data_IF_195445091681
#
_entry.id   IF_195445091681
#
_cell.length_a   1.000
_cell.length_b   1.000
_cell.length_c   1.000
_cell.angle_alpha   90.00
_cell.angle_beta   90.00
_cell.angle_gamma   90.00
#
_symmetry.space_group_name_H-M   'P 1'
#
loop_
_entity.id
_entity.type
_entity.pdbx_description
1 polymer ?
#
# COMPACT_ATOMS: atom_id res chain seq x y z
N UNK A 1 -13.96 4.29 -11.03
CA UNK A 1 -14.17 2.74 -10.68
C UNK A 1 -15.35 2.83 -10.60
N UNK A 2 -16.20 2.19 -11.04
CA UNK A 2 -17.40 1.49 -10.01
C UNK A 2 -17.62 0.34 -8.88
N UNK A 3 -18.50 0.04 -8.10
CA UNK A 3 -18.17 -1.18 -6.86
C UNK A 3 -18.22 -2.28 -7.61
N UNK A 4 -17.96 -3.37 -7.46
CA UNK A 4 -18.23 -4.57 -8.16
C UNK A 4 -17.90 -5.59 -7.20
N UNK A 5 -18.44 -6.83 -7.20
CA UNK A 5 -18.55 -7.78 -6.81
C UNK A 5 -17.32 -7.80 -5.40
N UNK A 6 -16.19 -7.98 -6.19
CA UNK A 6 -15.21 -8.37 -5.78
C UNK A 6 -14.85 -7.08 -4.69
N UNK A 7 -15.04 -5.87 -4.85
CA UNK A 7 -15.02 -5.01 -3.59
C UNK A 7 -15.35 -5.13 -2.55
N UNK A 8 -16.86 -5.42 -2.57
CA UNK A 8 -17.93 -6.25 -1.38
C UNK A 8 -16.90 -7.62 -0.63
N UNK A 9 -16.52 -8.77 -1.19
CA UNK A 9 -16.38 -9.77 -1.04
C UNK A 9 -14.99 -9.11 -0.51
N UNK A 10 -13.95 -8.40 -1.08
CA UNK A 10 -12.94 -7.84 -0.25
C UNK A 10 -13.03 -7.31 0.97
N UNK A 11 -13.83 -6.04 0.90
CA UNK A 11 -14.25 -4.96 2.23
C UNK A 11 -14.97 -6.09 3.41
N UNK A 12 -15.45 -7.64 2.71
CA UNK A 12 -16.03 -8.54 4.16
C UNK A 12 -14.96 -9.88 4.44
N UNK A 13 -14.24 -10.16 3.16
CA UNK A 13 -13.25 -10.99 3.81
C UNK A 13 -11.85 -10.69 4.25
N UNK A 14 -11.60 -9.03 3.94
CA UNK A 14 -10.18 -8.73 4.72
C UNK A 14 -10.03 -8.59 6.03
N UNK A 15 -9.31 -9.43 6.65
CA UNK A 15 -8.71 -9.29 7.61
C UNK A 15 -8.00 -8.30 8.31
N UNK A 16 -7.49 -7.16 9.29
CA UNK A 16 -7.21 -6.30 9.78
C UNK A 16 -7.00 -5.83 11.33
N UNK A 17 -5.46 -5.70 11.62
CA UNK A 17 -5.00 -5.16 12.41
C UNK A 17 -4.78 -4.01 13.20
N UNK A 18 -5.05 -3.63 14.19
CA UNK A 18 -4.28 -1.96 14.55
C UNK A 18 -2.83 -1.84 14.89
N UNK A 19 -2.23 -2.03 14.29
CA UNK A 19 -0.45 -2.44 14.05
C UNK A 19 -0.23 -3.11 12.66
N UNK A 20 1.36 -2.48 12.45
CA UNK A 20 1.98 -2.85 11.31
C UNK A 20 2.80 -3.31 11.42
N UNK A 21 3.80 -4.59 11.15
CA UNK A 21 4.56 -5.24 11.21
C UNK A 21 5.66 -4.74 11.71
N UNK A 22 6.35 -5.49 12.77
CA UNK A 22 8.08 -4.64 12.88
C UNK A 22 8.84 -4.20 11.70
N UNK A 23 9.06 -5.42 11.03
CA UNK A 23 9.71 -4.80 9.85
C UNK A 23 9.12 -3.95 8.88
N UNK A 24 8.28 -3.21 9.21
CA UNK A 24 8.15 -1.93 8.24
C UNK A 24 8.16 -0.90 8.90
N UNK A 25 7.87 -1.00 10.47
CA UNK A 25 8.74 -0.08 11.23
C UNK A 25 9.87 0.63 11.17
N UNK A 26 10.77 -0.72 11.31
CA UNK A 26 12.29 -0.48 11.19
C UNK A 26 13.06 -0.22 9.79
N UNK A 27 11.45 -0.23 8.34
CA UNK A 27 12.65 -0.20 7.06
C UNK A 27 12.98 1.59 7.02
N UNK A 28 13.64 1.41 5.87
CA UNK A 28 14.48 2.65 5.25
C UNK A 28 13.03 3.93 5.19
N UNK A 29 12.07 3.59 4.40
CA UNK A 29 10.68 4.22 4.38
C UNK A 29 10.50 4.62 5.87
N UNK A 30 10.68 3.85 6.92
CA UNK A 30 9.96 4.40 8.10
C UNK A 30 11.35 5.47 8.70
N UNK A 31 12.34 5.40 8.38
CA UNK A 31 13.82 6.20 9.11
C UNK A 31 13.33 7.49 8.07
N UNK A 32 13.17 7.48 7.11
CA UNK A 32 13.06 9.04 6.06
C UNK A 32 11.36 9.70 6.68
N UNK A 33 10.43 8.78 7.28
CA UNK A 33 9.02 9.58 7.25
C UNK A 33 9.16 9.93 8.68
N UNK A 34 9.45 9.28 9.64
CA UNK A 34 9.79 9.37 11.29
C UNK A 34 11.02 9.26 11.69
N UNK A 35 12.05 10.09 10.86
CA UNK A 35 13.41 10.12 11.37
C UNK A 35 13.94 10.44 13.05
N UNK A 36 13.03 10.76 13.57
CA UNK A 36 12.92 11.22 14.98
C UNK A 36 12.57 9.90 16.27
N UNK A 37 12.15 8.91 15.20
CA UNK A 37 10.93 7.13 15.73
C UNK A 37 10.12 8.04 17.00
N UNK A 38 9.27 8.70 16.99
CA UNK A 38 8.62 8.81 17.56
C UNK A 38 7.29 8.27 17.35
N UNK A 39 6.22 8.21 18.35
CA UNK A 39 4.67 7.46 18.78
C UNK A 39 4.15 7.30 17.49
N UNK A 40 4.40 6.18 16.83
CA UNK A 40 3.09 5.83 15.65
C UNK A 40 1.62 5.02 16.06
N UNK A 41 0.76 6.14 15.01
CA UNK A 41 -0.35 5.11 14.92
C UNK A 41 -0.37 4.62 13.71
N UNK A 42 -0.37 3.00 13.89
CA UNK A 42 -0.63 1.58 12.62
C UNK A 42 -1.77 1.29 12.64
N UNK A 43 -1.63 0.59 11.04
CA UNK A 43 -3.02 -0.39 10.70
C UNK A 43 -2.13 -1.20 9.53
N UNK A 44 -2.94 -2.66 9.73
CA UNK A 44 -2.52 -3.62 8.37
C UNK A 44 -4.26 -3.88 8.41
N UNK A 45 -3.91 -4.83 6.92
CA UNK A 45 -5.20 -4.75 6.16
C UNK A 45 -4.68 -5.82 5.56
N UNK A 46 -5.21 -7.27 5.33
CA UNK A 46 -4.71 -8.42 4.26
C UNK A 46 -5.87 -9.18 4.19
N UNK A 47 -5.99 -9.72 2.82
CA UNK A 47 -6.27 -10.80 2.60
C UNK A 47 -5.33 -11.85 1.44
N UNK A 48 -6.24 -13.10 2.19
CA UNK A 48 -5.72 -14.32 1.33
C UNK A 48 -5.87 -14.71 0.10
N UNK A 49 -5.58 -15.23 -0.83
CA UNK A 49 -5.85 -15.72 -2.22
C UNK A 49 -5.23 -17.20 -2.60
N UNK A 50 -5.61 -17.83 -3.43
CA UNK A 50 -5.51 -19.31 -4.12
C UNK A 50 -4.42 -18.52 -4.94
N UNK A 51 -3.23 -19.34 -5.03
CA UNK A 51 -2.19 -18.62 -5.70
C UNK A 51 -2.52 -18.88 -7.48
N UNK A 52 -3.81 -19.94 -7.88
CA UNK A 52 -4.07 -20.48 -8.74
C UNK A 52 -5.08 -18.69 -9.40
N UNK A 53 -5.47 -17.92 -8.30
CA UNK A 53 -6.32 -16.82 -8.81
C UNK A 53 -5.43 -15.70 -9.38
N UNK A 54 -3.92 -15.54 -9.43
CA UNK A 54 -3.21 -14.97 -10.41
C UNK A 54 -2.09 -15.59 -11.00
N UNK A 55 -2.51 -16.83 -11.27
CA UNK A 55 -1.55 -17.39 -12.23
C UNK A 55 -1.48 -16.83 -13.38
N UNK A 56 0.13 -16.45 -13.94
CA UNK A 56 0.63 -15.37 -14.90
C UNK A 56 0.78 -14.36 -14.62
N UNK A 57 0.70 -13.79 -13.28
CA UNK A 57 0.68 -12.89 -13.18
C UNK A 57 1.83 -12.18 -12.22
N UNK A 58 2.79 -11.48 -12.97
CA UNK A 58 3.40 -11.05 -12.00
C UNK A 58 3.43 -10.41 -10.32
N UNK A 59 4.15 -10.17 -9.47
CA UNK A 59 4.16 -8.98 -8.23
C UNK A 59 4.31 -7.53 -9.08
N UNK A 60 5.04 -7.00 -9.75
CA UNK A 60 5.01 -5.54 -10.22
C UNK A 60 3.57 -5.39 -10.98
N UNK A 61 3.02 -6.65 -11.62
CA UNK A 61 1.77 -6.61 -12.42
C UNK A 61 0.71 -5.93 -11.28
N UNK A 62 0.69 -7.14 -10.27
CA UNK A 62 -0.14 -7.01 -8.83
C UNK A 62 -0.20 -5.68 -8.11
N UNK A 63 1.05 -5.10 -7.86
CA UNK A 63 1.37 -4.17 -6.95
C UNK A 63 1.20 -2.70 -8.03
N UNK A 64 1.31 -3.18 -9.07
CA UNK A 64 0.51 -1.75 -10.02
C UNK A 64 -0.92 -1.96 -10.56
N UNK A 65 -1.56 -2.52 -10.17
CA UNK A 65 -2.81 -3.03 -10.43
C UNK A 65 -3.58 -2.38 -9.03
N UNK A 66 -3.29 -2.82 -7.99
CA UNK A 66 -3.35 -2.34 -6.85
C UNK A 66 -3.12 -0.97 -6.66
N UNK A 67 -1.93 -0.51 -6.20
CA UNK A 67 -1.91 1.06 -6.55
C UNK A 67 -2.78 1.60 -7.53
N UNK A 68 -2.94 1.27 -8.65
CA UNK A 68 -4.23 2.40 -9.69
C UNK A 68 -5.41 1.55 -9.43
N UNK A 69 -5.63 0.96 -8.58
CA UNK A 69 -7.47 0.24 -7.90
C UNK A 69 -7.26 1.68 -6.49
N UNK A 70 -6.21 1.46 -5.40
CA UNK A 70 -6.29 2.34 -4.35
C UNK A 70 -6.27 3.79 -4.26
N UNK A 71 -6.01 4.22 -5.54
CA UNK A 71 -5.78 5.94 -5.69
C UNK A 71 -6.70 6.03 -7.13
N UNK A 72 -7.58 5.10 -7.55
CA UNK A 72 -8.44 5.28 -8.75
C UNK A 72 -9.85 5.00 -8.53
N UNK A 73 -9.84 4.25 -7.12
CA UNK A 73 -11.00 4.21 -7.08
C UNK A 73 -12.16 4.54 -6.68
N UNK A 74 -13.16 4.23 -6.64
CA UNK A 74 -14.35 5.36 -6.16
C UNK A 74 -14.14 5.63 -4.83
N UNK A 75 -13.47 5.25 -3.60
CA UNK A 75 -13.53 5.57 -2.11
C UNK A 75 -12.46 7.01 -2.31
N UNK A 76 -11.09 6.47 -2.70
CA UNK A 76 -10.62 7.66 -3.14
C UNK A 76 -10.50 8.40 -4.04
N UNK A 77 -12.01 8.55 -4.56
CA UNK A 77 -12.35 9.31 -5.78
C UNK A 77 -13.08 10.75 -5.48
N UNK A 78 -12.91 11.06 -4.18
CA UNK A 78 -13.52 12.33 -3.44
C UNK A 78 -12.08 13.14 -2.91
N UNK A 79 -11.24 12.51 -2.68
CA UNK A 79 -10.00 13.18 -1.98
C UNK A 79 -8.96 13.48 -3.58
N UNK A 80 -9.19 12.51 -4.17
CA UNK A 80 -8.39 12.70 -5.83
C UNK A 80 -9.01 13.91 -6.39
N UNK A 81 -10.18 14.33 -6.21
CA UNK A 81 -10.80 15.74 -6.85
C UNK A 81 -10.39 16.94 -6.43
N UNK A 82 -10.17 16.39 -4.91
CA UNK A 82 -9.76 17.45 -4.00
C UNK A 82 -8.05 17.78 -4.47
N UNK A 83 -7.54 16.90 -4.54
CA UNK A 83 -6.25 16.56 -4.58
C UNK A 83 -5.92 17.56 -5.68
N UNK A 84 -7.06 17.29 -7.43
CA UNK A 84 -6.37 17.47 -8.38
C UNK A 84 -7.02 18.89 -8.22
N UNK A 85 -8.25 19.69 -7.39
CA UNK A 85 -8.35 21.45 -7.31
C UNK A 85 -7.32 22.14 -6.29
N UNK A 86 -6.10 21.35 -6.16
CA UNK A 86 -4.98 22.25 -5.24
C UNK A 86 -5.21 21.92 -3.61
N UNK A 87 -5.62 20.91 -3.31
CA UNK A 87 -5.33 20.65 -1.93
C UNK A 87 -3.94 20.42 -1.61
N UNK A 88 -3.49 19.44 -2.75
CA UNK A 88 -2.03 18.79 -2.32
C UNK A 88 -0.98 20.00 -2.31
N UNK A 89 -1.90 21.51 -2.19
CA UNK A 89 -0.44 22.75 -1.56
C UNK A 89 -0.90 22.74 -0.11
N UNK A 90 -1.80 22.03 0.38
CA UNK A 90 -1.84 22.22 1.81
C UNK A 90 -1.40 20.86 2.73
N UNK A 91 -0.69 19.92 1.84
CA UNK A 91 -0.14 18.77 1.91
C UNK A 91 0.92 18.36 1.35
N UNK A 92 2.11 19.24 1.68
CA UNK A 92 3.27 19.09 0.91
C UNK A 92 3.78 17.81 1.23
N UNK A 93 4.48 17.00 -0.01
CA UNK A 93 5.27 15.54 0.38
C UNK A 93 6.51 16.05 0.21
N UNK A 94 7.48 15.98 1.43
CA UNK A 94 8.42 16.53 1.59
C UNK A 94 9.41 15.57 2.72
N UNK A 95 10.54 14.64 2.57
CA UNK A 95 11.33 14.49 3.59
C UNK A 95 12.77 14.97 3.41
N UNK A 96 13.09 15.68 4.07
CA UNK A 96 14.81 15.97 4.39
C UNK A 96 15.78 15.00 3.91
N UNK A 97 15.90 14.10 3.94
CA UNK A 97 16.93 12.87 3.78
C UNK A 97 16.56 11.95 2.26
N UNK A 98 15.24 12.29 1.71
CA UNK A 98 15.04 12.07 0.66
C UNK A 98 15.84 12.26 -0.46
N UNK A 99 16.54 11.69 -0.96
CA UNK A 99 17.51 12.14 -1.96
C UNK A 99 17.30 11.80 -3.54
N UNK A 100 16.67 12.68 -4.61
CA UNK A 100 15.80 12.15 -5.51
C UNK A 100 16.68 12.52 -6.80
N UNK A 101 17.22 11.32 -7.61
CA UNK A 101 18.25 11.48 -8.93
C UNK A 101 17.94 11.79 -9.90
N UNK A 102 16.22 11.95 -10.13
CA UNK A 102 15.98 12.25 -11.34
C UNK A 102 14.44 13.29 -10.95
N UNK A 103 14.04 13.88 -12.17
CA UNK A 103 13.09 14.94 -11.64
C UNK A 103 12.09 14.24 -10.91
N UNK A 104 11.19 14.94 -10.68
CA UNK A 104 9.58 14.18 -10.17
C UNK A 104 8.74 13.82 -10.92
N UNK A 105 8.48 12.44 -11.20
CA UNK A 105 7.19 12.47 -12.05
C UNK A 105 6.16 12.46 -11.08
N UNK A 106 5.10 13.15 -11.92
CA UNK A 106 3.23 13.70 -11.44
C UNK A 106 2.80 12.30 -11.95
N UNK A 107 1.83 11.86 -11.56
CA UNK A 107 0.61 10.90 -11.87
C UNK A 107 -0.38 11.99 -11.18
N UNK A 108 -1.29 11.99 -12.43
CA UNK A 108 -2.85 12.76 -11.80
C UNK A 108 -4.06 12.44 -12.11
N UNK A 109 -3.57 11.00 -12.44
CA UNK A 109 -4.96 9.94 -12.70
C UNK A 109 -4.72 8.74 -12.84
N UNK A 110 -4.98 7.96 -11.98
CA UNK A 110 -4.90 6.55 -12.03
C UNK A 110 -4.57 5.80 -13.02
N UNK A 111 -5.16 5.99 -14.34
CA UNK A 111 -5.06 5.67 -15.65
C UNK A 111 -3.92 6.03 -16.05
N UNK A 112 -2.58 6.74 -15.51
CA UNK A 112 -1.41 6.93 -15.83
C UNK A 112 -0.08 6.11 -14.97
N UNK A 113 -0.78 4.86 -13.89
CA UNK A 113 0.25 4.06 -13.37
C UNK A 113 0.20 3.13 -14.49
N UNK A 114 1.19 2.52 -14.37
CA UNK A 114 2.12 1.72 -15.48
C UNK A 114 1.10 -0.02 -15.38
N UNK A 115 0.48 0.16 -16.55
CA UNK A 115 -0.21 -1.75 -16.12
C UNK A 115 0.77 -2.80 -15.57
N UNK A 116 2.13 -2.79 -15.80
CA UNK A 116 2.63 -4.25 -15.71
C UNK A 116 4.06 -3.70 -14.81
N UNK A 117 4.37 -2.46 -14.91
CA UNK A 117 5.52 -2.00 -14.36
C UNK A 117 5.24 -1.26 -12.76
N UNK A 118 6.28 -1.09 -11.91
CA UNK A 118 5.90 -0.45 -10.71
C UNK A 118 7.04 0.88 -11.28
N UNK A 119 6.15 2.46 -10.71
CA UNK A 119 6.60 3.59 -10.95
C UNK A 119 7.81 3.82 -10.21
N UNK A 120 8.71 4.56 -10.72
CA UNK A 120 10.02 5.07 -10.27
C UNK A 120 10.05 5.43 -8.91
N UNK A 121 11.21 5.54 -7.92
CA UNK A 121 11.06 5.69 -6.78
C UNK A 121 11.49 7.71 -6.87
N UNK A 122 10.60 8.03 -6.05
CA UNK A 122 10.54 9.65 -6.31
C UNK A 122 9.17 9.83 -6.91
N UNK A 123 8.49 9.33 -8.26
CA UNK A 123 7.37 9.39 -8.55
C UNK A 123 5.98 10.27 -7.50
N UNK A 124 5.00 10.45 -7.34
CA UNK A 124 4.52 11.36 -6.86
C UNK A 124 2.68 11.09 -7.41
N UNK A 125 2.13 10.33 -6.50
CA UNK A 125 0.91 10.49 -7.07
C UNK A 125 -0.14 10.99 -6.59
N UNK A 126 -1.06 12.18 -7.35
CA UNK A 126 -1.75 13.39 -6.80
C UNK A 126 -1.07 14.59 -6.45
N UNK A 127 0.22 14.49 -5.73
CA UNK A 127 1.47 15.85 -5.50
C UNK A 127 1.44 15.17 -4.60
N UNK A 128 0.94 14.27 -3.86
CA UNK A 128 0.79 14.04 -2.29
C UNK A 128 1.12 12.77 -1.69
N UNK A 129 1.47 11.39 -2.15
CA UNK A 129 2.10 10.36 -2.41
C UNK A 129 3.26 10.17 -3.37
N UNK A 130 4.25 10.04 -2.25
CA UNK A 130 5.65 9.82 -3.20
C UNK A 130 6.29 8.40 -2.96
N UNK A 131 6.57 7.65 -3.75
CA UNK A 131 6.87 6.43 -3.69
C UNK A 131 8.67 6.51 -3.30
N UNK A 132 8.77 6.23 -1.79
CA UNK A 132 9.94 6.10 -1.44
C UNK A 132 10.90 4.55 -1.58
N UNK A 133 10.66 3.31 -1.64
CA UNK A 133 11.01 2.58 -1.64
C UNK A 133 10.05 1.16 -2.47
N UNK A 134 11.32 0.33 -3.39
CA UNK A 134 10.35 -0.95 -3.90
C UNK A 134 11.04 -1.38 -4.44
N UNK A 135 10.78 -2.60 -4.00
CA UNK A 135 11.07 -4.10 -3.97
C UNK A 135 10.57 -5.17 -4.28
N UNK A 136 10.90 -6.07 -5.77
CA UNK A 136 10.47 -7.30 -6.72
C UNK A 136 11.04 -8.38 -5.85
N UNK A 137 10.45 -9.09 -5.46
CA UNK A 137 11.24 -10.58 -5.14
C UNK A 137 11.36 -11.24 -6.42
N UNK A 138 12.75 -11.60 -6.45
CA UNK A 138 13.05 -12.55 -7.72
C UNK A 138 12.57 -13.95 -7.27
N UNK A 139 13.11 -14.47 -6.17
CA UNK A 139 12.77 -15.81 -5.89
C UNK A 139 10.63 -16.01 -5.51
N UNK A 140 10.46 -17.47 -5.47
CA UNK A 140 9.65 -17.75 -5.48
C UNK A 140 9.48 -18.35 -3.60
N UNK A 141 10.41 -18.13 -3.38
CA UNK A 141 10.53 -18.36 -1.63
C UNK A 141 10.21 -17.67 -0.41
N UNK A 142 8.75 -17.54 -0.23
CA UNK A 142 8.34 -16.34 0.79
C UNK A 142 8.96 -15.15 0.86
N UNK A 143 9.39 -14.26 0.07
CA UNK A 143 9.91 -13.34 -0.25
C UNK A 143 8.60 -12.08 -0.38
N UNK A 144 9.19 -11.25 0.23
CA UNK A 144 8.52 -10.03 0.36
C UNK A 144 8.53 -8.97 -1.19
N UNK A 145 7.70 -9.04 -1.89
CA UNK A 145 7.76 -7.91 -2.91
C UNK A 145 6.76 -6.66 -1.88
N UNK A 146 7.35 -5.49 -2.50
CA UNK A 146 6.48 -4.10 -1.61
C UNK A 146 6.49 -2.88 -2.53
N UNK A 147 5.91 -2.03 -2.75
CA UNK A 147 6.17 -0.71 -2.95
C UNK A 147 5.56 0.11 -1.93
N UNK A 148 6.17 1.61 -1.31
CA UNK A 148 6.35 2.02 0.20
C UNK A 148 6.13 3.68 -0.34
N UNK A 149 4.41 4.11 -0.38
CA UNK A 149 4.36 5.71 -0.41
C UNK A 149 4.24 6.41 0.83
N UNK A 150 4.90 7.20 1.21
CA UNK A 150 5.38 8.24 2.32
C UNK A 150 3.89 9.26 1.43
N UNK A 151 3.72 10.34 2.71
CA UNK A 151 2.95 11.58 2.84
C UNK A 151 3.42 12.27 3.90
N UNK A 152 2.83 13.39 2.95
CA UNK A 152 3.00 14.59 4.25
C UNK A 152 4.43 14.98 4.49
N UNK A 153 5.02 15.11 5.97
CA UNK A 153 6.61 15.76 5.64
C UNK A 153 7.19 16.13 6.89
N UNK A 154 8.43 15.43 7.21
CA UNK A 154 9.07 15.33 8.37
C UNK A 154 9.15 16.45 9.00
N UNK A 155 9.15 17.60 8.21
CA UNK A 155 9.25 19.00 9.05
C UNK A 155 8.00 19.64 9.23
N UNK A 156 6.88 19.05 9.39
CA UNK A 156 5.61 19.18 10.07
C UNK A 156 5.07 18.42 10.32
N UNK A 157 3.85 18.80 11.17
CA UNK A 157 2.85 18.05 12.58
C UNK A 157 2.48 16.46 12.13
N UNK A 158 2.62 16.52 10.79
CA UNK A 158 1.98 15.17 10.18
C UNK A 158 2.66 14.67 9.09
N UNK A 159 2.86 13.41 8.97
CA UNK A 159 3.40 12.57 8.37
C UNK A 159 3.25 11.16 8.40
N UNK A 160 3.31 9.90 7.19
CA UNK A 160 3.40 8.74 7.37
C UNK A 160 3.53 7.95 5.62
N UNK A 161 3.06 6.72 6.03
CA UNK A 161 3.41 6.05 5.36
C UNK A 161 3.07 4.73 4.86
N UNK A 162 2.57 4.34 3.50
CA UNK A 162 1.76 2.84 3.24
C UNK A 162 2.59 2.26 2.49
N UNK A 163 2.70 0.70 3.05
CA UNK A 163 3.29 -0.32 2.28
C UNK A 163 2.32 -1.37 1.86
N UNK A 164 2.28 -1.52 0.21
CA UNK A 164 1.71 -2.51 -0.41
C UNK A 164 2.46 -3.63 -0.42
N UNK A 165 1.96 -4.79 -0.25
CA UNK A 165 2.67 -6.27 -0.56
C UNK A 165 2.67 -7.33 -0.60
N UNK A 166 3.09 -7.83 -1.58
CA UNK A 166 2.35 -9.21 -1.37
C UNK A 166 3.90 -10.44 -1.15
N UNK A 167 3.11 -11.23 -0.21
CA UNK A 167 3.76 -12.39 0.29
C UNK A 167 3.56 -14.12 -1.02
N UNK A 168 4.29 -14.75 -1.46
CA UNK A 168 3.94 -15.97 -1.94
C UNK A 168 4.65 -17.13 -1.04
N UNK A 169 3.61 -17.76 -0.48
CA UNK A 169 3.62 -18.94 0.33
C UNK A 169 4.23 -20.27 -0.71
N UNK A 170 4.87 -20.48 -0.69
CA UNK A 170 5.65 -22.22 -1.58
C UNK A 170 5.60 -22.71 -0.02
N UNK A 171 5.02 -24.07 -0.19
CA UNK A 171 4.99 -24.69 1.30
C UNK A 171 6.22 -25.75 0.67
N UNK A 172 7.07 -25.62 1.68
CA UNK A 172 8.48 -26.65 1.58
C UNK A 172 7.90 -27.87 2.28
N UNK A 173 7.83 -29.21 1.04
CA UNK A 173 7.58 -30.36 2.08
C UNK A 173 8.03 -30.99 2.77
N UNK A 174 8.28 -30.53 4.15
CA UNK A 174 8.64 -31.12 5.61
C UNK A 174 8.06 -31.32 6.86
N UNK A 175 6.83 -31.86 6.61
CA UNK A 175 6.25 -32.87 7.54
C UNK A 175 5.47 -33.36 7.11
N UNK A 176 5.28 -34.91 7.72
CA UNK A 176 4.21 -36.14 7.18
C UNK A 176 2.95 -35.55 8.08
N UNK A 177 2.29 -35.25 7.40
CA UNK A 177 0.57 -35.64 7.40
C UNK A 177 0.00 -35.55 6.44
N UNK A 178 -0.43 -36.59 5.91
CA UNK A 178 -1.37 -37.01 4.90
C UNK A 178 -2.68 -36.41 4.94
N UNK A 179 -2.87 -35.45 5.33
CA UNK A 179 -4.85 -35.02 4.83
C UNK A 179 -4.55 -33.40 4.13
N UNK A 180 -4.64 -33.87 2.44
CA UNK A 180 -5.01 -32.25 1.93
C UNK A 180 -3.36 -31.73 2.06
N UNK A 181 -3.10 -31.76 0.45
CA UNK A 181 -1.84 -30.56 -0.17
C UNK A 181 -2.08 -29.48 0.32
N UNK A 182 -1.87 -28.93 1.27
CA UNK A 182 -2.35 -27.02 1.43
C UNK A 182 -1.76 -26.83 0.18
N UNK A 183 -2.37 -26.01 -0.25
CA UNK A 183 -2.24 -24.93 -1.65
C UNK A 183 -1.76 -24.11 -1.54
N UNK A 184 -0.61 -23.90 -2.63
CA UNK A 184 -0.35 -22.05 -3.03
C UNK A 184 -0.88 -21.18 -2.39
N UNK A 185 -0.79 -20.18 -1.76
CA UNK A 185 -1.37 -18.95 -1.43
C UNK A 185 -0.52 -17.34 -1.34
N UNK A 186 -1.19 -16.67 -2.19
CA UNK A 186 -0.92 -15.71 -2.13
C UNK A 186 -1.56 -14.42 -1.28
N UNK A 187 -1.15 -13.74 -0.02
CA UNK A 187 -1.35 -13.04 0.58
C UNK A 187 -1.04 -11.61 0.06
N UNK A 188 -1.93 -10.30 -0.32
CA UNK A 188 -1.94 -9.22 -0.68
C UNK A 188 -2.24 -8.33 0.88
N UNK A 189 -1.22 -7.39 1.32
CA UNK A 189 -1.21 -6.34 2.35
C UNK A 189 -1.09 -5.04 2.43
N UNK A 190 -1.75 -4.18 2.75
CA UNK A 190 -1.82 -2.77 3.23
C UNK A 190 -1.25 -2.50 4.85
N UNK A 191 -0.32 -2.10 4.87
CA UNK A 191 0.55 -1.52 6.26
C UNK A 191 0.32 0.12 5.78
N UNK A 192 0.23 0.65 7.03
CA UNK A 192 -0.05 2.06 7.71
C UNK A 192 0.53 2.75 9.00
N UNK A 193 1.45 3.42 8.49
CA UNK A 193 1.27 4.00 9.35
C UNK A 193 1.13 5.86 9.42
N UNK A 194 0.80 6.38 10.83
CA UNK A 194 1.32 7.92 10.73
C UNK A 194 2.09 8.24 11.79
N UNK A 195 2.37 9.75 11.90
CA UNK A 195 2.94 10.21 13.18
C UNK A 195 2.85 11.96 13.38
N UNK A 196 3.73 12.35 14.23
CA UNK A 196 4.15 14.01 14.28
C UNK A 196 5.71 13.45 14.01
N UNK A 197 6.37 14.24 12.78
CA UNK A 197 7.75 14.18 13.51
C UNK A 197 8.00 14.65 13.64
N UNK A 198 7.52 16.08 14.47
CA UNK A 198 8.27 17.56 15.10
C UNK A 198 8.05 17.26 16.90
N UNK A 199 7.34 16.33 17.13
CA UNK A 199 6.41 16.31 18.78
C UNK A 199 6.24 14.89 18.62
N UNK A 200 6.99 14.06 19.88
CA UNK A 200 6.21 12.94 20.35
C UNK A 200 4.98 12.86 20.85
N UNK A 201 3.81 12.79 20.15
CA UNK A 201 2.56 12.80 20.41
C UNK A 201 1.99 11.99 19.48
N UNK A 202 0.82 11.04 19.72
CA UNK A 202 -0.16 10.72 18.94
C UNK A 202 -0.86 11.78 17.39
N UNK A 203 -0.56 11.53 16.40
CA UNK A 203 -0.81 12.37 15.58
C UNK A 203 -2.70 12.55 15.30
N UNK A 204 -3.20 11.66 15.80
CA UNK A 204 -4.97 11.57 15.54
C UNK A 204 -5.70 10.66 16.87
N UNK A 205 -6.98 11.41 17.65
CA UNK A 205 -7.57 10.97 18.44
C UNK A 205 -7.97 9.11 18.37
N UNK A 206 -8.60 8.86 18.99
CA UNK A 206 -9.03 7.07 19.14
C UNK A 206 -10.07 6.99 17.60
N UNK A 207 -11.12 7.91 17.97
CA UNK A 207 -12.36 8.03 16.48
C UNK A 207 -11.60 8.35 15.16
N UNK A 208 -10.21 8.62 15.13
CA UNK A 208 -9.97 9.05 14.15
C UNK A 208 -9.21 7.96 13.62
N UNK A 209 -8.41 7.29 14.77
CA UNK A 209 -7.68 5.89 14.32
C UNK A 209 -9.01 4.92 13.59
N UNK A 210 -9.94 4.69 14.13
CA UNK A 210 -11.02 3.76 13.94
C UNK A 210 -11.76 4.27 12.79
N UNK A 211 -11.68 5.07 12.49
CA UNK A 211 -12.40 5.69 10.76
C UNK A 211 -11.36 5.59 9.83
N UNK A 212 -9.87 5.48 10.51
CA UNK A 212 -8.68 5.49 9.46
C UNK A 212 -8.81 3.86 9.34
N UNK A 213 -8.67 2.96 9.99
CA UNK A 213 -9.09 1.70 9.43
C UNK A 213 -10.32 1.27 9.10
N UNK A 214 -11.35 1.93 9.42
CA UNK A 214 -12.67 1.69 7.97
C UNK A 214 -12.03 1.85 6.90
N UNK A 215 -11.86 3.26 6.50
CA UNK A 215 -11.17 3.85 5.53
C UNK A 215 -10.11 2.95 4.64
N UNK A 216 -9.25 2.15 5.39
CA UNK A 216 -7.69 1.58 4.89
C UNK A 216 -8.70 0.29 4.52
N UNK A 217 -9.13 -0.39 5.27
CA UNK A 217 -9.80 -1.65 4.50
C UNK A 217 -10.72 -1.21 3.10
N UNK A 218 -11.42 0.04 2.63
CA UNK A 218 -12.44 0.45 1.46
C UNK A 218 -11.60 0.57 0.82
N UNK A 219 -10.25 1.48 1.32
CA UNK A 219 -9.15 1.28 -0.31
C UNK A 219 -8.78 0.42 -0.14
N UNK A 220 -8.47 -0.69 0.52
CA UNK A 220 -7.74 -2.05 0.37
C UNK A 220 -8.33 -2.60 -0.60
N UNK A 221 -9.78 -2.99 -0.93
CA UNK A 221 -10.95 -3.44 -1.55
C UNK A 221 -10.49 -2.91 -2.66
N UNK A 222 -10.74 -1.46 -2.90
CA UNK A 222 -10.46 -1.05 -4.18
C UNK A 222 -9.64 -1.52 -5.05
N UNK A 223 -8.35 -1.66 -4.37
CA UNK A 223 -6.90 -2.30 -5.06
C UNK A 223 -7.29 -3.75 -5.26
N UNK A 224 -8.00 -4.86 -3.88
CA UNK A 224 -7.78 -6.05 -4.45
C UNK A 224 -8.98 -5.84 -5.56
N UNK A 225 -9.97 -4.81 -5.72
CA UNK A 225 -11.18 -5.21 -7.27
C UNK A 225 -10.54 -5.09 -8.70
N UNK A 226 -9.55 -3.93 -8.49
CA UNK A 226 -8.22 -3.79 -9.81
C UNK A 226 -7.36 -4.84 -10.05
N UNK A 227 -7.05 -5.20 -9.39
CA UNK A 227 -6.20 -6.91 -9.45
C UNK A 227 -7.04 -7.71 -10.01
N UNK A 228 -7.89 -8.01 -9.30
CA UNK A 228 -9.13 -8.88 -10.24
C UNK A 228 -9.51 -8.75 -11.27
N UNK A 229 -9.58 -7.31 -11.61
CA UNK A 229 -10.11 -7.12 -12.94
C UNK A 229 -8.63 -7.22 -14.05
N UNK A 230 -7.56 -7.09 -13.54
CA UNK A 230 -6.46 -7.02 -14.50
C UNK A 230 -6.13 -8.24 -14.97
N UNK A 231 -6.38 -9.17 -13.86
CA UNK A 231 -6.58 -10.74 -14.20
C UNK A 231 -7.48 -11.11 -15.26
N UNK A 232 -8.85 -10.72 -15.92
CA UNK A 232 -9.51 -11.41 -16.84
C UNK A 232 -9.09 -10.44 -18.20
N UNK A 233 -8.50 -9.23 -18.17
CA UNK A 233 -7.95 -8.58 -19.35
C UNK A 233 -6.86 -8.96 -20.61
N UNK A 234 -5.70 -10.28 -19.52
CA UNK A 234 -4.93 -11.51 -20.18
C UNK A 234 -5.61 -12.42 -20.31
#
# INVERSE_FOLDING_TARGET
MIPKKSFFDSLYNCNSLNFARDGFLTSHSAALVNPRHHMVISDSVWQDFDAETFAGMSDSKILSSFTSGFFGGFIFGTEGLLLNAGAWRLLPVNFTNFSQSHPTFEIWKSSEVPEDQLCDVGTRLFGTFQLLDKHISESTDSQLSYVDFGFGSDKYSFAGCHRFSIMRHQIASDSKSETEPSKPHIRISLEGFTCNPQTNKLPVSEIGKWFHALYARALFANGVQAVLQGQRSG
#
